data_IF_891878977311
#
_entry.id   IF_891878977311
#
_cell.length_a   1.000
_cell.length_b   1.000
_cell.length_c   1.000
_cell.angle_alpha   90.00
_cell.angle_beta   90.00
_cell.angle_gamma   90.00
#
_symmetry.space_group_name_H-M   'P 1'
#
loop_
_entity.id
_entity.type
_entity.pdbx_description
1 polymer ?
#
# COMPACT_ATOMS: atom_id res chain seq x y z
N UNK A 1 14.98 12.33 -1.26
CA UNK A 1 14.27 12.46 -0.25
C UNK A 1 14.47 10.95 0.04
N UNK A 2 14.56 10.00 -0.44
CA UNK A 2 14.96 8.43 -0.35
C UNK A 2 16.30 8.02 -0.93
N UNK A 3 17.15 8.48 -0.82
CA UNK A 3 18.36 8.00 -1.27
C UNK A 3 19.42 7.14 -0.90
N UNK A 4 19.37 5.91 -1.27
CA UNK A 4 19.67 4.55 -0.83
C UNK A 4 19.10 3.86 0.06
N UNK A 5 17.88 4.26 0.18
CA UNK A 5 16.38 3.76 0.79
C UNK A 5 16.15 2.44 0.08
N UNK A 6 15.81 0.94 0.62
CA UNK A 6 15.58 -0.09 0.11
C UNK A 6 13.55 -0.16 0.59
N UNK A 7 13.50 -0.05 -0.70
CA UNK A 7 11.75 -0.44 -0.41
C UNK A 7 11.48 -0.94 -1.02
N UNK A 8 9.93 -2.26 -0.04
CA UNK A 8 9.16 -3.12 -0.43
C UNK A 8 7.66 -2.71 -0.91
N UNK A 9 7.51 -2.65 -1.85
CA UNK A 9 6.00 -2.09 -2.32
C UNK A 9 5.21 -3.63 -2.79
N UNK A 10 4.08 -4.05 -2.14
CA UNK A 10 3.21 -5.07 -2.45
C UNK A 10 2.15 -4.50 -3.04
N UNK A 11 1.49 -4.78 -4.39
CA UNK A 11 0.66 -4.50 -5.39
C UNK A 11 1.39 -3.51 -6.29
N UNK A 12 2.28 -3.92 -5.95
CA UNK A 12 3.24 -2.40 -7.09
C UNK A 12 3.15 -2.61 -8.55
N UNK A 13 2.59 -3.54 -9.25
CA UNK A 13 2.63 -3.39 -10.49
C UNK A 13 0.91 -2.12 -11.42
N UNK A 14 0.23 -1.47 -10.34
CA UNK A 14 -0.97 -0.90 -11.26
C UNK A 14 -1.16 0.51 -10.24
N UNK A 15 -1.59 0.92 -10.94
CA UNK A 15 -2.66 2.45 -9.83
C UNK A 15 -1.68 3.16 -8.74
N UNK A 16 -2.45 3.00 -7.14
CA UNK A 16 -1.57 3.91 -6.48
C UNK A 16 0.00 2.75 -6.13
N UNK A 17 0.13 1.78 -6.04
CA UNK A 17 1.78 1.00 -5.95
C UNK A 17 2.38 1.72 -7.25
N UNK A 18 2.14 1.19 -8.46
CA UNK A 18 2.79 1.53 -9.41
C UNK A 18 3.25 2.88 -9.24
N UNK A 19 2.86 4.09 -8.96
CA UNK A 19 2.56 5.53 -8.96
C UNK A 19 3.77 5.43 -7.56
N UNK A 20 3.66 4.85 -6.85
CA UNK A 20 4.52 4.71 -5.33
C UNK A 20 5.76 4.25 -6.14
N UNK A 21 5.94 3.43 -6.29
CA UNK A 21 7.22 2.55 -7.11
C UNK A 21 7.94 3.59 -7.89
N UNK A 22 7.30 4.39 -8.99
CA UNK A 22 7.97 5.22 -10.09
C UNK A 22 8.14 6.16 -9.29
N UNK A 23 7.68 7.14 -8.49
CA UNK A 23 7.91 8.00 -7.32
C UNK A 23 9.05 8.34 -6.25
N UNK A 24 9.07 6.98 -5.51
CA UNK A 24 10.17 6.52 -5.06
C UNK A 24 11.85 6.39 -5.99
N UNK A 25 11.66 5.86 -7.17
CA UNK A 25 12.44 5.22 -8.02
C UNK A 25 13.17 6.68 -8.35
N UNK A 26 12.57 8.02 -8.82
CA UNK A 26 12.45 9.08 -8.64
C UNK A 26 13.38 10.29 -7.56
N UNK A 27 12.72 9.57 -6.45
CA UNK A 27 13.59 10.26 -5.18
C UNK A 27 14.80 9.28 -5.05
N UNK A 28 15.37 8.52 -5.65
CA UNK A 28 16.69 7.30 -5.38
C UNK A 28 16.89 6.84 -4.55
N UNK A 29 15.37 5.41 -4.31
CA UNK A 29 15.11 4.27 -3.52
C UNK A 29 15.44 3.72 -4.37
N UNK A 30 15.63 2.28 -3.97
CA UNK A 30 15.92 0.64 -4.48
C UNK A 30 14.80 0.15 -4.37
N UNK A 31 13.76 -0.57 -5.38
CA UNK A 31 12.34 -0.32 -4.95
C UNK A 31 12.42 -2.35 -5.35
N UNK A 32 11.67 -2.97 -4.34
CA UNK A 32 11.42 -3.82 -4.63
C UNK A 32 9.45 -4.32 -5.36
N UNK A 33 9.75 -4.53 -6.13
CA UNK A 33 8.20 -4.40 -6.25
C UNK A 33 7.39 -5.92 -6.61
N UNK A 34 6.12 -6.07 -5.94
CA UNK A 34 5.85 -6.99 -5.87
C UNK A 34 4.41 -7.23 -5.94
N UNK A 35 3.68 -7.91 -6.95
CA UNK A 35 3.03 -8.35 -7.87
C UNK A 35 2.59 -9.94 -7.60
N UNK A 36 1.25 -10.38 -8.30
CA UNK A 36 0.51 -11.14 -8.42
C UNK A 36 1.31 -12.40 -8.98
N UNK A 37 1.57 -11.88 -9.99
CA UNK A 37 1.95 -12.48 -11.07
C UNK A 37 3.33 -12.17 -11.94
N UNK A 38 3.95 -13.27 -12.52
CA UNK A 38 5.20 -13.09 -12.79
C UNK A 38 5.11 -11.20 -14.28
N UNK A 39 4.19 -11.86 -15.01
CA UNK A 39 4.11 -11.32 -16.37
C UNK A 39 3.91 -9.86 -15.98
N UNK A 40 3.00 -9.50 -15.05
CA UNK A 40 2.46 -8.08 -14.76
C UNK A 40 3.38 -7.54 -13.88
N UNK A 41 4.30 -7.93 -13.28
CA UNK A 41 5.84 -7.61 -12.26
C UNK A 41 6.74 -7.32 -13.85
N UNK A 42 6.91 -8.33 -14.74
CA UNK A 42 7.78 -8.24 -15.67
C UNK A 42 7.21 -7.07 -16.43
N UNK A 43 6.35 -6.57 -16.82
CA UNK A 43 5.55 -5.50 -17.90
C UNK A 43 5.67 -4.22 -17.20
N UNK A 44 5.29 -4.45 -15.51
CA UNK A 44 5.49 -3.26 -15.09
C UNK A 44 7.10 -2.36 -14.49
N UNK A 45 8.29 -3.51 -14.72
CA UNK A 45 9.85 -2.98 -14.62
C UNK A 45 10.11 -2.73 -16.06
N UNK A 46 9.49 -3.20 -17.36
CA UNK A 46 10.00 -2.71 -18.52
C UNK A 46 8.99 -1.41 -19.02
N UNK A 47 8.15 -0.98 -18.12
CA UNK A 47 7.83 0.23 -18.30
C UNK A 47 8.39 1.44 -17.53
N UNK A 48 8.62 1.23 -16.44
CA UNK A 48 9.96 1.83 -15.69
C UNK A 48 11.49 2.17 -16.45
N UNK A 49 11.74 1.03 -16.59
CA UNK A 49 12.76 0.92 -17.25
C UNK A 49 13.04 1.61 -18.55
N UNK A 50 11.75 1.95 -19.31
CA UNK A 50 11.71 2.88 -20.75
C UNK A 50 11.56 4.25 -20.12
N UNK A 51 10.80 4.56 -18.89
CA UNK A 51 10.63 5.86 -18.39
C UNK A 51 12.96 6.38 -17.88
N UNK A 52 13.27 5.36 -17.27
CA UNK A 52 14.89 5.27 -16.78
C UNK A 52 15.61 4.31 -16.85
N UNK A 53 16.35 3.98 -17.50
CA UNK A 53 16.94 2.81 -17.46
C UNK A 53 18.14 2.69 -15.91
N UNK A 54 18.18 3.73 -15.54
CA UNK A 54 18.80 3.75 -14.36
C UNK A 54 18.36 3.58 -12.98
N UNK A 55 16.85 3.00 -12.60
CA UNK A 55 16.00 2.89 -11.68
C UNK A 55 15.69 1.87 -11.65
N UNK A 56 16.55 1.59 -9.76
CA UNK A 56 17.16 0.40 -9.64
C UNK A 56 15.59 -0.33 -9.04
N UNK A 57 15.36 -1.03 -9.87
CA UNK A 57 14.00 -2.21 -9.61
C UNK A 57 13.89 -3.82 -9.85
N UNK A 58 13.61 -3.75 -8.77
CA UNK A 58 13.65 -5.86 -8.60
C UNK A 58 12.05 -6.18 -8.49
N UNK A 59 11.72 -6.94 -9.08
CA UNK A 59 10.65 -7.62 -9.27
C UNK A 59 10.02 -9.19 -8.31
N UNK A 60 9.27 -9.72 -7.65
CA UNK A 60 8.99 -10.88 -7.16
C UNK A 60 7.26 -11.08 -7.24
N UNK A 61 6.80 -12.27 -6.90
CA UNK A 61 5.33 -12.36 -7.39
C UNK A 61 4.98 -13.68 -6.05
N UNK A 62 5.70 -13.31 -4.65
CA UNK A 62 4.71 -14.45 -3.88
C UNK A 62 3.49 -14.71 -3.37
N UNK A 63 3.11 -15.40 -2.68
CA UNK A 63 1.77 -15.34 -2.23
C UNK A 63 1.79 -14.76 -1.07
N UNK A 64 1.09 -13.89 -1.20
CA UNK A 64 1.56 -12.58 0.37
C UNK A 64 0.68 -13.09 1.32
N UNK A 65 0.18 -14.11 1.50
CA UNK A 65 -0.62 -14.92 2.88
C UNK A 65 -0.14 -16.07 3.01
N UNK A 66 1.20 -16.46 2.32
CA UNK A 66 2.06 -17.46 3.03
C UNK A 66 2.97 -16.77 3.39
N UNK A 67 3.63 -16.97 4.49
CA UNK A 67 4.81 -16.41 5.19
C UNK A 67 5.97 -17.18 4.71
N UNK A 68 5.73 -18.07 4.84
CA UNK A 68 6.97 -18.82 3.97
C UNK A 68 7.82 -18.10 2.73
N UNK A 69 6.78 -18.25 2.15
CA UNK A 69 7.33 -17.24 0.38
C UNK A 69 6.99 -15.66 0.30
N UNK A 70 6.99 -15.11 1.40
CA UNK A 70 7.34 -13.59 1.95
C UNK A 70 8.45 -13.51 2.65
N UNK A 71 9.11 -14.66 3.61
CA UNK A 71 10.09 -15.23 4.25
C UNK A 71 11.25 -15.01 3.23
N UNK A 72 10.98 -15.63 2.30
CA UNK A 72 11.81 -15.95 1.18
C UNK A 72 12.25 -14.97 0.24
N UNK A 73 11.11 -14.82 -0.12
CA UNK A 73 11.77 -13.22 -1.06
C UNK A 73 12.21 -12.00 -0.12
N UNK A 74 11.95 -12.00 1.13
CA UNK A 74 12.27 -10.68 2.12
C UNK A 74 13.99 -11.31 2.15
N UNK A 75 14.23 -12.57 2.63
CA UNK A 75 15.55 -12.99 2.32
C UNK A 75 16.43 -12.37 1.05
N UNK A 76 16.05 -12.91 0.36
CA UNK A 76 16.76 -12.10 -1.26
C UNK A 76 17.30 -10.68 -1.63
N UNK A 77 16.03 -10.35 -0.77
CA UNK A 77 16.43 -8.92 -0.81
C UNK A 77 17.43 -8.58 0.33
N UNK A 78 17.46 -9.27 1.24
CA UNK A 78 18.50 -8.87 2.44
C UNK A 78 20.16 -9.32 1.95
N UNK A 79 19.66 -10.72 1.32
CA UNK A 79 20.82 -11.04 0.86
C UNK A 79 21.49 -10.02 -0.61
N UNK A 80 20.62 -9.74 -1.26
CA UNK A 80 20.72 -8.69 -2.48
C UNK A 80 20.98 -6.79 -1.93
N UNK A 81 20.69 -6.70 -1.16
CA UNK A 81 21.10 -5.04 -0.36
C UNK A 81 21.58 -4.81 1.17
N UNK A 82 21.29 -5.81 2.22
CA UNK A 82 21.83 -6.63 3.36
C UNK A 82 20.61 -5.51 4.45
N UNK A 83 19.81 -4.62 3.77
CA UNK A 83 18.41 -4.38 4.95
C UNK A 83 17.37 -3.90 3.91
N UNK A 84 16.35 -3.29 4.91
CA UNK A 84 15.06 -3.32 4.35
C UNK A 84 14.86 -1.92 4.91
N UNK A 85 14.63 -0.68 4.58
CA UNK A 85 14.10 0.38 4.84
C UNK A 85 12.56 0.81 5.31
N UNK A 86 12.17 0.32 4.31
CA UNK A 86 10.86 0.77 4.20
C UNK A 86 9.75 -0.59 3.60
N UNK A 87 9.08 -0.89 4.32
CA UNK A 87 7.84 -1.11 3.57
C UNK A 87 6.32 -0.95 3.15
N UNK A 88 5.66 -0.80 2.26
CA UNK A 88 4.44 -0.42 1.24
C UNK A 88 3.23 -1.69 1.62
N UNK A 89 2.57 -2.03 2.12
CA UNK A 89 1.61 -2.56 2.57
C UNK A 89 0.48 -2.20 1.40
N UNK A 90 0.21 -2.18 0.01
CA UNK A 90 -0.82 -2.04 -0.90
C UNK A 90 -1.35 -2.57 -1.36
N UNK A 91 -0.93 -3.94 -1.71
CA UNK A 91 -1.66 -4.86 -1.97
C UNK A 91 -3.00 -4.97 -1.44
N UNK A 92 -4.31 -5.41 -2.66
CA UNK A 92 -5.39 -5.42 -1.58
C UNK A 92 -6.42 -5.77 -2.80
N UNK A 93 -8.10 -5.94 -2.12
CA UNK A 93 -8.99 -5.58 -3.47
C UNK A 93 -9.83 -4.90 -2.42
N UNK A 94 -11.04 -4.68 -3.43
CA UNK A 94 -12.49 -4.13 -3.25
C UNK A 94 -13.28 -4.87 -3.27
N UNK A 95 -14.47 -4.81 -2.27
CA UNK A 95 -16.11 -5.79 -2.87
C UNK A 95 -17.04 -4.18 -2.15
N UNK A 96 -17.77 -4.62 -3.73
CA UNK A 96 -19.27 -3.98 -3.20
C UNK A 96 -20.42 -4.90 -3.09
N UNK A 97 -20.12 -6.36 -2.51
CA UNK A 97 -21.23 -7.36 -2.68
C UNK A 97 -22.47 -6.49 -1.22
N UNK A 98 -23.58 -6.85 -1.56
CA UNK A 98 -24.02 -6.90 -0.26
C UNK A 98 -24.29 -8.00 0.42
N UNK A 99 -24.46 -7.73 1.63
CA UNK A 99 -24.28 -8.68 2.72
C UNK A 99 -25.02 -10.39 2.54
N UNK A 100 -26.11 -10.19 2.15
CA UNK A 100 -26.91 -11.30 1.80
C UNK A 100 -26.12 -12.16 1.16
N UNK A 101 -25.31 -12.01 -0.45
CA UNK A 101 -24.87 -12.20 -1.68
C UNK A 101 -23.74 -12.61 -1.18
N UNK A 102 -22.94 -12.35 -0.51
CA UNK A 102 -21.23 -12.88 0.07
C UNK A 102 -21.47 -14.45 0.08
N UNK A 103 -20.29 -14.69 -0.59
CA UNK A 103 -20.03 -16.48 -0.65
C UNK A 103 -18.90 -16.40 0.33
N UNK A 104 -18.46 -17.83 0.82
CA UNK A 104 -17.49 -17.62 2.15
C UNK A 104 -15.97 -17.32 1.41
N UNK A 105 -16.29 -17.91 0.06
CA UNK A 105 -14.67 -17.98 -0.40
C UNK A 105 -14.27 -16.04 -1.29
N UNK A 106 -15.24 -15.52 -1.42
CA UNK A 106 -14.96 -13.72 -1.11
C UNK A 106 -14.72 -13.30 0.08
N UNK A 107 -15.05 -13.54 1.40
CA UNK A 107 -14.81 -13.16 2.70
C UNK A 107 -13.37 -13.75 2.89
N UNK A 108 -13.50 -15.01 2.43
CA UNK A 108 -12.09 -15.14 2.95
C UNK A 108 -10.93 -14.57 1.95
N UNK A 109 -11.25 -14.51 0.53
CA UNK A 109 -10.24 -13.87 -0.43
C UNK A 109 -9.91 -12.42 0.20
N UNK A 110 -10.99 -11.54 0.81
CA UNK A 110 -10.84 -10.56 1.25
C UNK A 110 -9.82 -10.45 2.53
N UNK A 111 -10.06 -11.30 3.12
CA UNK A 111 -9.50 -11.25 4.67
C UNK A 111 -8.38 -11.66 4.18
N UNK A 112 -7.89 -12.65 3.70
CA UNK A 112 -6.04 -13.27 3.23
C UNK A 112 -5.61 -12.13 2.35
N UNK A 113 -6.24 -11.51 1.64
CA UNK A 113 -5.26 -10.30 1.13
C UNK A 113 -5.16 -9.15 1.90
N UNK A 114 -6.37 -8.68 2.40
CA UNK A 114 -6.41 -7.37 2.85
C UNK A 114 -6.06 -7.14 4.51
N UNK A 115 -5.72 -8.44 5.07
CA UNK A 115 -5.27 -8.04 6.58
C UNK A 115 -4.56 -9.13 6.50
N UNK A 116 -4.38 -10.57 6.77
CA UNK A 116 -3.01 -11.66 6.72
C UNK A 116 -2.33 -11.21 5.94
N UNK A 117 -2.56 -10.62 4.71
CA UNK A 117 -0.88 -10.31 3.58
C UNK A 117 -0.36 -8.99 4.20
N UNK A 118 -1.31 -7.89 5.21
CA UNK A 118 -0.08 -6.86 5.76
C UNK A 118 -0.25 -7.44 6.69
N UNK A 119 -0.46 -8.36 7.94
CA UNK A 119 0.58 -8.89 9.06
C UNK A 119 1.51 -9.71 8.80
N UNK A 120 1.21 -10.22 7.52
CA UNK A 120 2.55 -11.42 7.50
C UNK A 120 3.90 -10.33 6.91
N UNK A 121 3.14 -9.71 6.01
CA UNK A 121 4.65 -8.92 5.44
C UNK A 121 4.89 -7.83 6.65
N UNK A 122 4.14 -7.21 7.55
CA UNK A 122 4.81 -6.25 8.33
C UNK A 122 5.59 -7.15 9.61
N UNK A 123 5.29 -8.18 9.48
CA UNK A 123 5.87 -9.18 10.80
C UNK A 123 7.23 -9.97 10.05
N UNK A 124 7.25 -10.48 8.97
CA UNK A 124 8.53 -10.42 8.18
C UNK A 124 9.39 -9.32 8.14
N UNK A 125 8.87 -7.79 7.80
CA UNK A 125 9.50 -6.97 7.38
C UNK A 125 10.50 -6.18 9.21
N UNK A 126 9.44 -6.00 10.03
CA UNK A 126 9.63 -5.89 11.34
C UNK A 126 10.75 -6.96 12.29
N UNK A 127 11.09 -7.82 11.74
CA UNK A 127 11.77 -8.96 12.30
C UNK A 127 13.48 -8.08 11.93
N UNK A 128 13.78 -7.81 10.19
CA UNK A 128 15.06 -7.35 10.25
C UNK A 128 15.22 -5.71 10.49
N UNK A 129 13.98 -5.11 10.64
CA UNK A 129 13.82 -3.87 11.12
C UNK A 129 14.16 -3.78 12.15
N UNK A 130 14.16 -4.44 13.34
CA UNK A 130 14.59 -4.29 14.73
C UNK A 130 15.81 -4.66 14.64
N UNK A 131 16.49 -5.55 14.16
CA UNK A 131 17.60 -6.13 14.17
C UNK A 131 18.37 -4.50 13.58
N UNK A 132 17.72 -4.11 12.46
CA UNK A 132 19.02 -2.69 12.28
C UNK A 132 18.03 -1.33 13.06
N UNK A 133 17.62 -1.08 14.24
CA UNK A 133 17.20 -0.42 14.94
C UNK A 133 16.62 0.53 14.00
N UNK A 134 16.09 0.33 12.73
CA UNK A 134 15.47 1.65 11.90
C UNK A 134 14.23 1.05 11.17
N UNK A 135 13.70 1.45 10.71
CA UNK A 135 12.35 1.05 9.66
C UNK A 135 11.21 1.98 9.75
N UNK A 136 10.62 1.87 8.41
CA UNK A 136 8.93 2.40 8.49
C UNK A 136 8.31 1.35 7.59
N UNK A 137 7.38 1.30 8.05
CA UNK A 137 5.81 0.40 7.32
C UNK A 137 4.62 1.38 7.56
N UNK A 138 4.26 1.07 6.06
CA UNK A 138 3.33 2.02 5.66
C UNK A 138 2.05 1.14 5.36
N UNK A 139 1.32 1.28 5.49
CA UNK A 139 -0.32 0.39 5.00
C UNK A 139 -1.40 1.38 4.93
N UNK A 140 -1.93 0.85 3.48
CA UNK A 140 -2.62 1.39 2.61
C UNK A 140 -4.31 0.82 3.15
N UNK A 141 -4.38 1.98 3.89
CA UNK A 141 -5.89 1.99 4.43
C UNK A 141 -7.19 2.62 3.94
N UNK A 142 -8.05 3.04 3.46
CA UNK A 142 -9.51 3.64 2.62
C UNK A 142 -10.39 4.85 3.28
N UNK A 143 -11.21 5.77 2.67
CA UNK A 143 -11.70 6.58 3.47
C UNK A 143 -13.05 5.69 4.17
N UNK A 144 -13.28 4.87 3.26
CA UNK A 144 -14.26 3.73 4.27
C UNK A 144 -14.02 3.47 5.44
N UNK A 145 -13.04 2.76 5.59
CA UNK A 145 -12.23 2.75 7.12
C UNK A 145 -12.50 4.05 8.07
N UNK A 146 -13.01 4.97 7.77
CA UNK A 146 -13.73 6.09 8.66
C UNK A 146 -15.44 6.25 8.68
N UNK A 147 -15.61 5.72 7.27
CA UNK A 147 -17.16 6.42 7.18
C UNK A 147 -18.01 5.05 6.54
N UNK A 148 -17.51 3.84 6.14
CA UNK A 148 -18.41 3.06 6.07
C UNK A 148 -18.94 3.00 4.27
N UNK A 149 -19.60 2.55 4.12
CA UNK A 149 -20.17 2.17 2.48
C UNK A 149 -20.99 1.72 2.44
N UNK A 150 -21.84 2.03 1.71
CA UNK A 150 -23.40 1.48 1.55
C UNK A 150 -23.81 -0.24 0.87
N UNK A 151 -22.57 -0.38 0.17
CA UNK A 151 -22.55 -2.06 0.24
C UNK A 151 -21.35 -2.33 0.13
N UNK A 152 -21.08 -4.02 0.68
CA UNK A 152 -20.02 -4.57 0.51
C UNK A 152 -19.44 -3.99 1.94
N UNK A 153 -19.74 -4.45 2.84
CA UNK A 153 -19.30 -4.26 4.25
C UNK A 153 -17.44 -4.52 4.51
N UNK A 154 -17.80 -5.99 3.81
CA UNK A 154 -16.44 -6.65 4.44
C UNK A 154 -14.99 -6.15 3.86
N UNK A 155 -15.24 -5.05 2.75
CA UNK A 155 -14.01 -4.06 2.60
C UNK A 155 -14.08 -3.23 3.16
N UNK A 156 -14.84 -2.15 4.12
CA UNK A 156 -14.57 -1.22 4.76
C UNK A 156 -14.08 -1.80 6.44
N UNK A 157 -14.13 -3.84 6.85
CA UNK A 157 -14.16 -3.91 7.67
C UNK A 157 -12.36 -4.58 7.71
N UNK A 158 -12.13 -4.56 6.10
CA UNK A 158 -10.68 -5.26 6.28
C UNK A 158 -9.85 -3.94 6.27
N UNK A 159 -10.48 -2.56 6.23
CA UNK A 159 -9.66 -1.30 6.19
C UNK A 159 -9.90 -1.10 7.61
N UNK A 160 -10.56 -1.29 8.16
CA UNK A 160 -10.63 -0.66 9.90
C UNK A 160 -9.89 -1.90 10.92
N UNK A 161 -9.74 -2.86 10.58
CA UNK A 161 -9.11 -4.17 10.92
C UNK A 161 -7.34 -3.44 10.71
N UNK A 162 -6.78 -2.61 9.24
CA UNK A 162 -5.63 -2.25 9.01
C UNK A 162 -5.38 -0.72 9.71
N UNK A 163 -6.46 0.03 10.43
CA UNK A 163 -5.74 0.69 10.99
C UNK A 163 -5.83 0.69 12.61
N UNK A 164 -6.26 -0.50 12.73
CA UNK A 164 -6.12 -1.14 14.23
C UNK A 164 -5.24 -1.45 14.91
N UNK A 165 -4.30 -2.37 12.89
CA UNK A 165 -3.19 -3.31 13.06
C UNK A 165 -2.24 -1.89 13.19
N UNK A 166 -1.84 -1.15 12.38
CA UNK A 166 -1.03 0.24 12.56
C UNK A 166 -0.73 0.87 13.64
N UNK A 167 -2.28 1.27 14.08
CA UNK A 167 -2.21 1.83 16.00
C UNK A 167 -1.33 0.61 16.95
N UNK A 168 -1.63 -0.30 16.72
CA UNK A 168 -1.35 -1.37 17.26
C UNK A 168 0.24 -1.23 17.21
N UNK A 169 0.63 -1.74 16.18
CA UNK A 169 1.97 -2.12 15.46
C UNK A 169 3.20 -0.66 16.05
N UNK A 170 2.39 0.71 15.48
CA UNK A 170 3.05 1.60 15.93
C UNK A 170 3.35 2.08 17.58
N UNK A 171 2.75 0.94 18.37
CA UNK A 171 3.12 1.29 19.91
C UNK A 171 4.25 0.34 20.01
N UNK A 172 4.08 -1.04 19.80
CA UNK A 172 5.06 -2.52 19.83
C UNK A 172 6.56 -1.90 19.24
N UNK A 173 6.21 -1.45 17.76
CA UNK A 173 7.73 -1.22 17.32
C UNK A 173 8.52 0.15 17.54
N UNK A 174 7.91 0.96 18.38
CA UNK A 174 8.39 2.45 18.52
C UNK A 174 9.52 2.12 19.73
N UNK A 175 10.01 0.86 20.36
CA UNK A 175 10.99 1.24 20.90
C UNK A 175 11.97 0.52 20.15
N UNK A 176 12.01 0.47 18.95
CA UNK A 176 12.96 -0.33 18.11
C UNK A 176 13.39 0.80 17.08
N UNK A 177 12.61 2.04 16.78
CA UNK A 177 12.91 3.39 16.31
C UNK A 177 11.97 2.33 14.76
N UNK A 178 11.01 2.34 14.41
CA UNK A 178 10.27 1.56 13.59
C UNK A 178 9.23 2.90 13.85
N UNK A 179 9.03 3.17 12.83
CA UNK A 179 7.04 4.27 12.52
C UNK A 179 6.60 3.18 11.74
N UNK A 180 4.97 3.28 11.94
CA UNK A 180 4.18 2.18 11.29
C UNK A 180 3.08 3.81 11.52
N UNK A 181 2.97 4.03 9.69
CA UNK A 181 1.45 4.83 9.68
C UNK A 181 0.69 3.97 8.55
N UNK A 182 -0.35 4.21 8.31
CA UNK A 182 -1.27 4.41 6.98
C UNK A 182 -1.77 6.13 6.14
N UNK A 183 -1.80 5.47 5.14
CA UNK A 183 -2.60 6.49 4.36
C UNK A 183 -4.23 6.14 3.93
N UNK A 184 -4.84 6.41 4.00
CA UNK A 184 -6.63 6.25 3.95
C UNK A 184 -7.00 7.03 2.24
N UNK A 185 -6.76 6.74 1.04
CA UNK A 185 -7.30 7.14 0.00
C UNK A 185 -8.71 7.51 -0.10
N UNK A 186 -9.07 8.74 -0.43
CA UNK A 186 -10.69 9.12 -0.87
C UNK A 186 -10.79 8.26 -2.36
N UNK A 187 -11.73 8.82 -3.35
CA UNK A 187 -11.67 8.52 -4.54
C UNK A 187 -10.45 8.46 -5.88
N UNK A 188 -9.76 7.79 -5.96
CA UNK A 188 -8.78 7.82 -6.82
C UNK A 188 -8.98 7.06 -7.84
N UNK A 189 -8.82 8.22 -9.13
CA UNK A 189 -8.29 7.48 -10.48
C UNK A 189 -7.83 6.13 -10.95
N UNK A 190 -8.19 5.23 -10.73
CA UNK A 190 -7.88 4.11 -10.79
C UNK A 190 -8.17 3.31 -12.55
N UNK A 191 -7.61 2.45 -12.86
CA UNK A 191 -8.41 1.87 -14.05
C UNK A 191 -9.71 1.34 -14.37
N UNK A 192 -10.20 1.18 -12.97
CA UNK A 192 -11.44 0.73 -12.91
C UNK A 192 -12.50 1.95 -12.50
N UNK A 193 -11.87 3.54 -11.76
CA UNK A 193 -12.85 4.19 -12.02
C UNK A 193 -13.01 5.11 -13.29
N UNK A 194 -11.83 4.92 -13.91
CA UNK A 194 -11.62 5.58 -14.87
C UNK A 194 -12.28 5.26 -16.20
N UNK A 195 -12.98 3.60 -16.27
CA UNK A 195 -13.63 3.06 -17.05
C UNK A 195 -15.25 3.03 -16.60
N UNK A 196 -15.40 3.86 -15.74
CA UNK A 196 -16.64 4.10 -15.33
C UNK A 196 -17.63 5.17 -16.53
N UNK A 197 -19.17 5.13 -16.54
CA UNK A 197 -19.32 6.27 -17.49
C UNK A 197 -19.58 8.07 -16.87
N UNK A 198 -19.32 8.86 -17.19
CA UNK A 198 -19.60 10.29 -16.75
C UNK A 198 -20.64 10.27 -16.05
N UNK A 199 -21.42 9.69 -16.31
CA UNK A 199 -22.71 9.98 -15.13
C UNK A 199 -22.71 9.49 -13.84
N UNK A 200 -21.81 8.32 -13.21
CA UNK A 200 -21.66 8.13 -12.20
C UNK A 200 -20.41 8.34 -11.60
N UNK A 201 -19.61 9.43 -12.59
CA UNK A 201 -18.01 10.22 -11.88
C UNK A 201 -18.55 11.51 -11.50
N UNK A 202 -19.47 11.95 -12.45
CA UNK A 202 -19.64 13.60 -11.74
C UNK A 202 -20.53 13.91 -10.92
N UNK A 203 -21.49 12.62 -10.20
CA UNK A 203 -21.78 12.83 -8.86
C UNK A 203 -20.99 12.34 -7.57
N UNK A 204 -20.38 11.91 -8.04
CA UNK A 204 -19.10 11.01 -7.16
C UNK A 204 -18.12 12.66 -6.65
N UNK A 205 -17.73 13.68 -7.73
CA UNK A 205 -16.79 14.63 -7.60
C UNK A 205 -17.77 15.64 -7.08
N UNK A 206 -18.97 15.63 -7.08
CA UNK A 206 -19.87 16.76 -6.49
C UNK A 206 -19.56 16.85 -5.19
N UNK A 207 -18.93 15.06 -3.96
CA UNK A 207 -19.32 15.03 -2.94
C UNK A 207 -17.56 15.29 -2.61
N UNK A 208 -17.06 15.28 -3.36
CA UNK A 208 -15.63 15.98 -2.90
C UNK A 208 -15.19 16.95 -3.08
N UNK A 209 -15.26 18.27 -1.76
CA UNK A 209 -14.69 19.68 -1.87
C UNK A 209 -13.75 20.22 -2.39
N UNK A 210 -12.40 19.69 -2.26
CA UNK A 210 -11.50 19.86 -3.67
C UNK A 210 -11.84 19.47 -4.50
N UNK A 211 -13.15 19.14 -5.05
CA UNK A 211 -13.78 19.22 -6.44
C UNK A 211 -13.15 18.58 -7.74
N UNK A 212 -12.46 17.04 -7.33
CA UNK A 212 -11.85 16.25 -8.59
C UNK A 212 -11.60 15.21 -7.49
N UNK A 213 -11.60 14.11 -8.54
CA UNK A 213 -11.00 12.96 -8.07
C UNK A 213 -9.82 12.36 -7.41
N UNK A 214 -8.86 12.17 -6.59
CA UNK A 214 -7.57 11.74 -6.65
C UNK A 214 -7.26 11.25 -7.14
N UNK A 215 -5.54 11.61 -8.04
CA UNK A 215 -4.80 10.77 -8.85
C UNK A 215 -4.16 9.60 -7.64
N UNK A 216 -3.31 8.54 -8.07
CA UNK A 216 -2.56 7.49 -8.15
C UNK A 216 -0.99 8.71 -6.87
N UNK A 217 -0.96 9.53 -7.62
CA UNK A 217 0.54 10.42 -7.43
C UNK A 217 -0.14 11.30 -6.28
N UNK A 218 -1.48 11.92 -5.81
CA UNK A 218 -1.65 12.51 -4.86
C UNK A 218 -1.21 11.25 -3.47
N UNK A 219 -1.40 10.38 -3.70
CA UNK A 219 -1.13 9.31 -2.81
C UNK A 219 0.21 8.99 -2.25
N UNK A 220 0.46 8.59 -3.86
CA UNK A 220 2.08 8.31 -4.18
C UNK A 220 3.03 9.75 -2.84
N UNK A 221 2.30 10.85 -3.30
CA UNK A 221 3.26 11.73 -2.52
C UNK A 221 3.12 11.59 -0.69
N UNK A 222 2.20 10.86 -0.58
CA UNK A 222 2.01 10.92 1.01
C UNK A 222 2.41 9.59 1.62
N UNK A 223 2.73 8.87 0.95
CA UNK A 223 3.50 7.93 0.90
C UNK A 223 5.00 8.13 1.19
N UNK A 224 5.19 8.92 0.20
CA UNK A 224 7.08 9.73 0.34
C UNK A 224 7.22 10.48 1.41
N UNK A 225 6.17 11.44 1.99
CA UNK A 225 6.45 12.19 2.76
C UNK A 225 6.66 10.92 4.05
N UNK A 226 5.26 10.08 4.02
CA UNK A 226 5.45 9.51 5.36
C UNK A 226 6.72 8.17 5.60
N UNK A 227 7.12 7.65 4.35
CA UNK A 227 8.37 7.19 4.54
C UNK A 227 10.39 8.71 4.92
N UNK A 228 9.96 9.29 4.31
CA UNK A 228 10.85 10.37 4.74
C UNK A 228 11.17 10.84 5.89
N UNK A 229 12.27 11.48 6.05
CA UNK A 229 13.01 11.90 7.27
C UNK A 229 12.06 12.75 7.74
N UNK A 230 11.14 13.75 6.71
CA UNK A 230 10.17 14.78 7.02
C UNK A 230 9.17 14.38 8.38
N UNK A 231 8.98 12.75 8.21
CA UNK A 231 8.17 12.73 9.16
C UNK A 231 8.37 11.33 10.09
N UNK A 232 9.78 12.17 10.57
CA UNK A 232 10.73 11.05 11.68
C UNK A 232 9.83 10.95 12.71
N UNK A 233 8.95 12.17 13.27
CA UNK A 233 7.86 12.30 14.50
C UNK A 233 6.70 11.78 14.37
N UNK A 234 5.81 11.25 13.49
CA UNK A 234 4.93 10.85 12.87
C UNK A 234 4.91 9.06 12.99
N UNK A 235 4.21 8.73 14.09
CA UNK A 235 4.18 6.90 14.06
C UNK A 235 2.41 6.88 14.62
N UNK A 236 1.58 5.86 14.09
CA UNK A 236 0.22 5.63 14.68
C UNK A 236 -0.37 6.38 13.95
N UNK A 237 -0.57 7.17 12.88
CA UNK A 237 -1.10 8.11 12.19
C UNK A 237 -1.94 7.64 10.98
N UNK A 238 -2.86 7.76 10.73
CA UNK A 238 -3.93 7.32 9.61
C UNK A 238 -4.18 8.70 8.69
N UNK A 239 -3.24 8.91 7.82
CA UNK A 239 -3.54 10.24 6.99
C UNK A 239 -4.62 9.83 6.00
N UNK A 240 -5.10 10.96 6.32
CA UNK A 240 -6.52 10.56 4.87
C UNK A 240 -5.95 11.90 3.85
N UNK A 241 -5.78 11.21 2.21
CA UNK A 241 -5.83 11.99 1.49
C UNK A 241 -7.09 11.62 0.49
N UNK A 242 -7.98 12.52 0.40
CA UNK A 242 -9.57 12.09 -0.62
C UNK A 242 -9.82 13.44 -0.57
N UNK A 243 -9.28 14.63 -1.07
CA UNK A 243 -10.03 15.91 -0.99
C UNK A 243 -10.79 16.17 -0.02
N UNK A 244 -10.84 16.28 1.47
CA UNK A 244 -12.02 15.97 2.45
C UNK A 244 -13.72 15.60 1.62
N UNK A 245 -13.50 14.48 1.06
CA UNK A 245 -14.58 13.83 0.34
C UNK A 245 -15.29 13.18 2.19
N UNK A 246 -16.63 12.69 2.16
CA UNK A 246 -17.10 12.18 3.74
C UNK A 246 -18.30 11.35 2.64
N UNK A 247 -18.14 10.13 3.06
CA UNK A 247 -19.43 9.06 2.66
C UNK A 247 -20.67 9.82 3.00
#
# INVERSE_FOLDING_TARGET
MLENKIAIITGGTRGIGFETVRLFLKNKAKVILLGSKEESVTKAINKLKEENKEYEVTGYWPTLNNEKEVKDTFNKVIEKYGKIDILINNAGISSSTKLNDYKEEEIDKIINLNIKSVVICSKVAASYMKEQKDGVILNTSSMVSIYGQPSGCMYPTSKYAVNGLTKSLSRELAPFNIRVNAVAPGIIETSMVSSLPKEIIEPLIKTIPLGRIGKPIDIANAFLFLASDMAEYITGEILQVDGAARS
#
